data_IF_205004914767
#
_entry.id   IF_205004914767
#
_cell.length_a   1.000
_cell.length_b   1.000
_cell.length_c   1.000
_cell.angle_alpha   90.00
_cell.angle_beta   90.00
_cell.angle_gamma   90.00
#
_symmetry.space_group_name_H-M   'P 1'
#
loop_
_entity.id
_entity.type
_entity.pdbx_description
1 polymer ?
#
# COMPACT_ATOMS: atom_id res chain seq x y z
N UNK A 1 38.18 10.07 4.14
CA UNK A 1 37.44 9.91 2.97
C UNK A 1 35.88 10.25 3.34
N UNK A 2 35.54 11.51 2.97
CA UNK A 2 33.95 11.15 3.17
C UNK A 2 32.87 10.47 2.58
N UNK A 3 31.99 9.57 2.99
CA UNK A 3 31.29 8.69 2.97
C UNK A 3 30.64 8.58 1.14
N UNK A 4 31.05 9.64 0.50
CA UNK A 4 30.60 10.26 -0.69
C UNK A 4 31.49 9.71 -1.75
N UNK A 5 33.01 10.18 -1.49
CA UNK A 5 33.94 9.60 -2.14
C UNK A 5 34.02 8.01 -2.27
N UNK A 6 33.98 7.36 -1.39
CA UNK A 6 34.14 6.04 -0.85
C UNK A 6 33.01 5.01 -1.45
N UNK A 7 31.88 5.19 -1.46
CA UNK A 7 30.78 4.81 -2.33
C UNK A 7 31.20 5.17 -3.78
N UNK A 8 31.72 6.25 -4.26
CA UNK A 8 32.12 6.21 -5.68
C UNK A 8 33.16 5.27 -6.13
N UNK A 9 34.18 5.21 -5.24
CA UNK A 9 35.46 4.42 -5.60
C UNK A 9 34.73 2.52 -5.74
N UNK A 10 33.94 2.44 -4.59
CA UNK A 10 33.35 1.19 -4.80
C UNK A 10 32.52 0.59 -5.82
N UNK A 11 31.77 1.56 -6.38
CA UNK A 11 30.22 0.92 -6.74
C UNK A 11 30.66 1.88 -8.41
N UNK A 12 31.48 2.65 -8.58
CA UNK A 12 31.64 3.75 -9.94
C UNK A 12 30.25 4.63 -10.50
N UNK A 13 29.35 4.22 -8.90
CA UNK A 13 28.13 5.55 -8.78
C UNK A 13 28.20 6.69 -7.66
N UNK A 14 28.26 7.78 -8.58
CA UNK A 14 28.52 9.07 -7.94
C UNK A 14 27.18 10.03 -7.69
N UNK A 15 26.96 10.23 -6.49
CA UNK A 15 25.46 11.07 -6.36
C UNK A 15 26.09 12.79 -6.24
N UNK A 16 25.64 13.46 -7.34
CA UNK A 16 26.32 14.68 -8.20
C UNK A 16 25.29 15.70 -7.72
N UNK A 17 25.48 16.73 -7.18
CA UNK A 17 24.35 18.14 -7.03
C UNK A 17 24.90 18.67 -8.76
N UNK A 18 24.21 19.36 -9.44
CA UNK A 18 24.08 19.65 -10.06
C UNK A 18 25.46 20.33 -11.16
N UNK A 19 26.56 21.06 -9.94
CA UNK A 19 27.45 21.68 -10.89
C UNK A 19 28.60 21.03 -10.52
N UNK A 20 29.02 20.24 -10.46
CA UNK A 20 30.37 19.05 -10.57
C UNK A 20 31.02 18.72 -11.78
N UNK A 21 31.94 19.57 -12.23
CA UNK A 21 33.00 19.22 -13.63
C UNK A 21 33.90 18.13 -13.42
N UNK A 22 33.65 16.85 -12.77
CA UNK A 22 34.32 15.96 -12.03
C UNK A 22 34.57 14.50 -13.31
N UNK A 23 35.59 14.24 -13.65
CA UNK A 23 35.84 13.06 -15.06
C UNK A 23 34.88 11.54 -14.84
N UNK A 24 34.00 11.70 -16.03
CA UNK A 24 32.70 11.02 -16.23
C UNK A 24 32.91 9.29 -16.14
N UNK A 25 33.61 8.79 -15.21
CA UNK A 25 33.30 7.38 -15.16
C UNK A 25 32.42 6.66 -14.19
N UNK A 26 31.40 6.55 -14.48
CA UNK A 26 30.20 6.37 -13.68
C UNK A 26 28.78 5.95 -14.15
N UNK A 27 28.28 5.20 -13.39
CA UNK A 27 26.48 5.24 -13.50
C UNK A 27 25.82 6.66 -12.82
N UNK A 28 25.42 7.86 -13.30
CA UNK A 28 24.52 8.91 -12.64
C UNK A 28 23.30 8.21 -12.08
N UNK A 29 23.56 8.20 -10.56
CA UNK A 29 22.29 8.57 -10.12
C UNK A 29 21.49 10.44 -9.13
N UNK A 30 20.74 10.62 -10.33
CA UNK A 30 20.37 11.52 -9.22
C UNK A 30 19.48 11.24 -8.37
N UNK A 31 19.58 12.29 -7.26
CA UNK A 31 18.68 12.29 -5.98
C UNK A 31 16.94 12.20 -6.44
N UNK A 32 17.13 13.50 -7.39
CA UNK A 32 15.65 13.07 -8.26
C UNK A 32 15.03 11.22 -8.48
N UNK A 33 16.27 11.12 -9.07
CA UNK A 33 15.75 9.41 -9.82
C UNK A 33 15.68 8.41 -8.68
N UNK A 34 16.56 8.80 -7.73
CA UNK A 34 16.17 8.01 -6.50
C UNK A 34 14.85 7.83 -5.48
N UNK A 35 14.37 9.12 -5.75
CA UNK A 35 13.13 9.65 -5.14
C UNK A 35 11.68 8.96 -5.86
N UNK A 36 12.19 9.50 -7.15
CA UNK A 36 11.27 8.84 -8.41
C UNK A 36 11.06 6.91 -8.37
N UNK A 37 12.45 6.32 -8.06
CA UNK A 37 12.36 5.19 -7.48
C UNK A 37 11.90 5.12 -6.40
N UNK A 38 11.70 5.03 -5.11
CA UNK A 38 10.87 5.51 -3.50
C UNK A 38 9.63 5.46 -3.87
N UNK A 39 9.18 6.79 -4.83
CA UNK A 39 7.80 6.93 -4.78
C UNK A 39 7.35 5.44 -5.51
N UNK A 40 7.68 5.29 -6.54
CA UNK A 40 7.15 4.08 -7.29
C UNK A 40 7.48 2.89 -6.79
N UNK A 41 8.38 2.16 -6.24
CA UNK A 41 8.48 1.16 -4.89
C UNK A 41 7.23 1.09 -4.41
N UNK A 42 7.10 2.52 -3.38
CA UNK A 42 6.24 2.68 -2.52
C UNK A 42 4.72 2.02 -3.62
N UNK A 43 4.44 2.94 -4.41
CA UNK A 43 3.54 2.81 -5.31
C UNK A 43 2.78 1.11 -5.17
N UNK A 44 4.48 0.39 -5.59
CA UNK A 44 4.23 -0.67 -6.00
C UNK A 44 3.47 -1.26 -4.86
N UNK A 45 4.28 -1.67 -3.58
CA UNK A 45 4.18 -2.01 -2.84
C UNK A 45 2.31 -1.64 -1.69
N UNK A 46 2.38 -0.57 -2.25
CA UNK A 46 0.73 -0.14 -1.96
C UNK A 46 -0.46 -0.88 -2.99
N UNK A 47 -0.14 -0.98 -4.29
CA UNK A 47 -0.64 -1.40 -5.27
C UNK A 47 -1.12 -3.24 -4.75
N UNK A 48 0.25 -4.08 -4.61
CA UNK A 48 -0.06 -5.27 -4.70
C UNK A 48 0.00 -5.94 -3.45
N UNK A 49 -0.62 -5.11 -2.33
CA UNK A 49 -0.84 -5.58 -0.77
C UNK A 49 0.13 -5.78 0.10
N UNK A 50 1.61 -5.38 -0.57
CA UNK A 50 2.71 -5.95 1.05
C UNK A 50 2.40 -5.17 1.99
N UNK A 51 2.05 -3.98 1.99
CA UNK A 51 2.35 -2.90 3.20
C UNK A 51 1.30 -3.81 4.38
N UNK A 52 0.26 -4.37 3.65
CA UNK A 52 -1.00 -4.43 4.03
C UNK A 52 -0.76 -5.96 4.42
N UNK A 53 -0.22 -6.84 4.40
CA UNK A 53 0.07 -8.10 4.74
C UNK A 53 1.60 -7.70 5.48
N UNK A 54 2.19 -7.46 5.69
CA UNK A 54 3.27 -6.69 6.94
C UNK A 54 2.66 -6.45 7.66
N UNK A 55 1.47 -5.85 7.55
CA UNK A 55 0.90 -4.98 8.87
C UNK A 55 0.24 -6.26 9.75
N UNK A 56 -0.67 -6.71 8.73
CA UNK A 56 -1.52 -8.05 8.98
C UNK A 56 -0.55 -9.15 10.03
N UNK A 57 0.42 -9.46 9.58
CA UNK A 57 1.64 -10.39 10.09
C UNK A 57 1.79 -9.85 11.18
N UNK A 58 2.26 -8.46 11.64
CA UNK A 58 3.11 -7.39 12.82
C UNK A 58 1.23 -7.41 13.70
N UNK A 59 0.36 -7.48 13.56
CA UNK A 59 -0.83 -7.59 14.57
C UNK A 59 -1.30 -9.08 14.64
N UNK A 60 -0.99 -10.12 13.58
CA UNK A 60 -1.42 -11.21 14.59
C UNK A 60 -0.19 -11.45 15.29
N UNK A 61 1.12 -11.24 15.34
CA UNK A 61 2.44 -11.45 15.85
C UNK A 61 1.91 -10.80 17.01
N UNK A 62 1.52 -9.31 16.96
CA UNK A 62 1.28 -8.93 18.52
C UNK A 62 0.22 -9.46 19.89
N UNK A 63 -0.96 -10.22 18.87
CA UNK A 63 -2.29 -10.51 19.35
C UNK A 63 -1.49 -12.01 20.11
N UNK A 64 -0.78 -12.55 18.99
CA UNK A 64 -0.07 -14.38 19.58
C UNK A 64 0.50 -13.76 21.06
N UNK A 65 1.09 -12.71 21.45
CA UNK A 65 1.87 -12.26 22.65
C UNK A 65 0.81 -11.66 23.40
N UNK A 66 -0.32 -11.44 23.54
CA UNK A 66 -1.30 -10.31 24.17
C UNK A 66 -1.70 -11.51 25.23
N UNK A 67 -1.56 -11.15 26.23
CA UNK A 67 -1.84 -12.25 27.49
C UNK A 67 -3.40 -11.57 28.35
N UNK A 68 -3.76 -10.84 28.01
CA UNK A 68 -4.95 -9.82 28.73
C UNK A 68 -5.33 -9.16 27.59
N UNK A 69 -6.84 -8.94 27.90
CA UNK A 69 -7.69 -8.45 26.79
C UNK A 69 -7.81 -7.42 26.46
N UNK A 70 -7.00 -5.91 27.40
CA UNK A 70 -7.03 -4.94 27.37
C UNK A 70 -5.55 -4.57 25.85
N UNK A 71 -4.49 -5.45 26.12
CA UNK A 71 -3.89 -5.40 25.31
C UNK A 71 -4.42 -5.81 23.49
N UNK A 72 -5.53 -6.91 23.56
CA UNK A 72 -5.97 -6.73 22.34
C UNK A 72 -6.39 -5.77 22.14
N UNK A 73 -7.14 -5.19 22.22
CA UNK A 73 -8.26 -4.10 22.48
C UNK A 73 -7.60 -2.87 22.05
N UNK A 74 -6.34 -2.84 22.44
CA UNK A 74 -5.46 -1.95 22.22
C UNK A 74 -4.60 -1.87 20.57
N UNK A 75 -4.38 -3.21 20.77
CA UNK A 75 -3.74 -3.69 19.31
C UNK A 75 -4.40 -2.94 17.82
N UNK A 76 -5.96 -3.22 18.52
CA UNK A 76 -6.96 -3.62 17.80
C UNK A 76 -7.34 -1.98 16.97
N UNK A 77 -7.42 -1.02 18.24
CA UNK A 77 -7.49 0.02 17.91
C UNK A 77 -6.34 0.98 17.13
N UNK A 78 -5.47 0.35 17.49
CA UNK A 78 -4.41 1.09 16.99
C UNK A 78 -4.32 0.31 15.33
N UNK A 79 -4.73 -1.13 14.68
CA UNK A 79 -4.92 -1.08 13.51
C UNK A 79 -5.74 -0.28 12.90
N UNK A 80 -7.16 -0.15 13.69
CA UNK A 80 -8.13 0.53 12.66
C UNK A 80 -7.43 2.36 12.29
N UNK A 81 -6.72 2.98 13.51
CA UNK A 81 -6.37 4.02 13.21
C UNK A 81 -5.03 3.91 11.89
N UNK A 82 -4.24 3.16 12.10
CA UNK A 82 -3.10 2.86 10.84
C UNK A 82 -4.04 2.50 9.92
N UNK A 83 -4.82 1.86 9.42
CA UNK A 83 -5.69 1.53 8.06
C UNK A 83 -6.97 3.20 7.94
N UNK A 84 -7.53 3.64 8.80
CA UNK A 84 -7.83 4.84 8.78
C UNK A 84 -7.12 5.72 7.62
N UNK A 85 -5.74 6.26 8.71
CA UNK A 85 -4.93 7.20 8.41
C UNK A 85 -3.64 6.88 6.89
N UNK A 86 -3.22 5.84 6.52
CA UNK A 86 -2.91 5.70 5.69
C UNK A 86 -3.15 4.65 4.52
N UNK A 87 -4.63 3.96 4.90
CA UNK A 87 -5.31 3.19 3.57
C UNK A 87 -5.02 1.90 3.30
N UNK A 88 -4.22 1.19 4.57
CA UNK A 88 -3.45 0.03 4.49
C UNK A 88 -4.44 -0.93 4.96
N UNK A 89 -4.92 -2.01 3.70
CA UNK A 89 -5.78 -3.07 4.29
C UNK A 89 -7.29 -2.69 3.70
N UNK A 90 -7.02 -1.47 2.86
CA UNK A 90 -8.66 -1.37 2.24
C UNK A 90 -7.97 -1.88 1.14
N UNK A 91 -9.08 -2.81 0.56
CA UNK A 91 -9.14 -3.60 -0.51
C UNK A 91 -9.27 -2.25 -1.89
N UNK A 92 -8.92 -2.17 -2.80
CA UNK A 92 -9.04 -1.46 -3.72
C UNK A 92 -10.47 -1.55 -4.53
N UNK A 93 -10.89 -0.77 -4.32
CA UNK A 93 -12.61 -0.31 -5.22
C UNK A 93 -11.93 -1.17 -6.49
N UNK A 94 -12.07 -1.49 -7.63
CA UNK A 94 -11.72 -1.92 -8.38
C UNK A 94 -12.82 -0.62 -9.69
N UNK A 95 -11.78 -0.32 -10.80
CA UNK A 95 -12.15 0.55 -11.15
C UNK A 95 -13.95 0.33 -11.70
N UNK A 96 -14.16 1.95 -11.61
CA UNK A 96 -15.84 2.30 -12.29
C UNK A 96 -15.94 1.59 -14.03
N UNK A 97 -16.44 1.08 -14.08
CA UNK A 97 -16.86 0.04 -15.44
C UNK A 97 -15.88 -0.95 -15.83
N UNK A 98 -14.92 -1.53 -14.91
CA UNK A 98 -14.51 -2.64 -14.77
C UNK A 98 -15.30 -3.71 -14.94
N UNK A 99 -14.65 -5.03 -15.71
CA UNK A 99 -15.45 -6.33 -15.68
C UNK A 99 -15.80 -7.11 -13.81
N UNK A 100 -14.44 -6.69 -13.54
CA UNK A 100 -14.57 -7.23 -11.98
C UNK A 100 -15.85 -6.29 -11.38
N UNK A 101 -15.99 -5.11 -11.14
CA UNK A 101 -17.17 -4.11 -10.93
C UNK A 101 -18.18 -4.16 -11.32
N UNK A 102 -18.39 -4.61 -12.45
CA UNK A 102 -19.45 -4.94 -12.63
C UNK A 102 -19.94 -6.20 -12.55
N UNK A 103 -19.47 -7.52 -12.36
CA UNK A 103 -19.78 -8.51 -11.77
C UNK A 103 -19.88 -8.55 -10.24
N UNK A 104 -18.91 -7.80 -9.56
CA UNK A 104 -19.81 -7.16 -8.03
C UNK A 104 -21.10 -6.53 -7.87
N UNK A 105 -21.33 -5.81 -9.22
CA UNK A 105 -23.00 -5.50 -9.05
C UNK A 105 -23.94 -6.31 -9.10
N UNK A 106 -23.53 -6.66 -10.01
CA UNK A 106 -24.50 -8.09 -11.00
C UNK A 106 -24.75 -9.02 -9.40
N UNK A 107 -23.71 -9.78 -8.42
CA UNK A 107 -23.94 -10.53 -7.92
C UNK A 107 -24.57 -9.95 -6.68
N UNK A 108 -24.38 -8.31 -6.42
CA UNK A 108 -25.25 -7.80 -5.86
C UNK A 108 -26.76 -7.24 -5.66
N UNK A 109 -27.12 -7.17 -7.37
CA UNK A 109 -28.01 -7.04 -7.33
C UNK A 109 -29.02 -8.71 -7.50
N UNK A 110 -28.23 -9.51 -7.48
CA UNK A 110 -28.57 -11.18 -7.80
C UNK A 110 -29.19 -11.39 -6.17
N UNK A 111 -28.31 -10.59 -5.24
CA UNK A 111 -28.78 -11.33 -3.67
C UNK A 111 -30.11 -10.18 -3.60
N UNK A 112 -30.04 -8.89 -3.93
CA UNK A 112 -31.40 -8.14 -3.74
C UNK A 112 -32.27 -8.82 -4.35
N UNK A 113 -32.64 -9.40 -5.47
CA UNK A 113 -33.26 -10.24 -6.27
C UNK A 113 -33.91 -11.06 -5.25
N UNK A 114 -33.25 -11.58 -4.59
CA UNK A 114 -33.59 -12.91 -3.68
C UNK A 114 -34.34 -12.23 -2.49
N UNK A 115 -33.93 -10.92 -2.14
CA UNK A 115 -34.73 -10.21 -0.57
C UNK A 115 -35.86 -9.66 -0.95
N UNK A 116 -36.48 -9.73 -3.07
CA UNK A 116 -37.30 -8.96 -3.31
C UNK A 116 -39.14 -9.81 -3.05
N UNK A 117 -38.85 -10.68 -2.01
CA UNK A 117 -40.35 -11.58 -1.67
C UNK A 117 -40.26 -10.10 -0.32
N UNK A 118 -40.66 -9.46 -0.13
CA UNK A 118 -41.63 -8.32 0.35
C UNK A 118 -41.65 -6.56 -0.39
N UNK A 119 -42.66 -6.33 -0.62
CA UNK A 119 -42.88 -4.91 -1.28
C UNK A 119 -43.69 -5.19 -2.38
N UNK A 120 -44.91 -5.82 -2.54
CA UNK A 120 -46.25 -5.55 -3.19
C UNK A 120 -46.74 -3.87 -3.19
N UNK A 121 -46.40 -3.17 -4.63
CA UNK A 121 -46.87 -2.39 -4.85
C UNK A 121 -47.47 -3.31 -6.71
N UNK A 122 -48.75 -3.80 -6.21
CA UNK A 122 -49.55 -3.23 -7.03
C UNK A 122 -50.22 -2.54 -7.68
N UNK A 123 -50.48 -1.53 -8.91
CA UNK A 123 -50.95 -0.82 -8.76
C UNK A 123 -52.66 -1.55 -9.11
N UNK A 124 -53.45 -1.00 -8.29
CA UNK A 124 -54.83 -1.22 -8.52
C UNK A 124 -55.23 -0.45 -9.91
#
# INVERSE_FOLDING_TARGET
MPARAAIKSLTGVGVYDSDSDVEKEGGRISVADVKKAAKNALGYAKRKGILTDAVDAGEKFLLSKATKPEHENLIKSVRGEVKRRYGVGVPKKPAKGSPEMKAKMAALRAKRKKAMIAGSFRLN
#
